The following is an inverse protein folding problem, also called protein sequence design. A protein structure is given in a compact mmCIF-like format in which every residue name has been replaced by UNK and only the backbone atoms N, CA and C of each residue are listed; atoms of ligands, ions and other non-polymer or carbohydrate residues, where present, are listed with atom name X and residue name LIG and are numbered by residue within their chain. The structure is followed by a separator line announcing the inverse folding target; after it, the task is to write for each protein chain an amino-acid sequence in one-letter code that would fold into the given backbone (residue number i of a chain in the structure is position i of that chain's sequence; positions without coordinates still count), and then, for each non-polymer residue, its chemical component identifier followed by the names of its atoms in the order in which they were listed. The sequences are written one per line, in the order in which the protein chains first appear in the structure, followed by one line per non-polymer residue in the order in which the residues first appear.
data_IF_504139237978
#
_entry.id   IF_504139237978
#
_cell.length_a   1.000
_cell.length_b   1.000
_cell.length_c   1.000
_cell.angle_alpha   90.00
_cell.angle_beta   90.00
_cell.angle_gamma   90.00
#
_symmetry.space_group_name_H-M   'P 1'
#
loop_
_entity.id
_entity.type
_entity.pdbx_description
1 polymer ?
#
# COMPACT_ATOMS: atom_id res chain seq x y z
N UNK A 1 -15.04 70.04 20.30
CA UNK A 1 -15.46 69.15 19.63
C UNK A 1 -14.39 68.14 19.57
N UNK A 2 -14.01 67.24 21.24
CA UNK A 2 -13.08 66.09 21.13
C UNK A 2 -13.95 64.78 20.67
N UNK A 3 -12.85 64.66 19.82
CA UNK A 3 -12.78 63.02 18.94
C UNK A 3 -12.57 62.44 19.87
N UNK A 4 -13.34 61.32 20.39
CA UNK A 4 -12.90 60.25 21.60
C UNK A 4 -12.88 58.91 20.63
N UNK A 5 -12.29 58.53 19.88
CA UNK A 5 -11.38 57.50 19.20
C UNK A 5 -11.56 56.40 20.66
N UNK A 6 -12.69 55.40 20.86
CA UNK A 6 -12.18 54.52 21.58
C UNK A 6 -11.93 53.51 20.66
N UNK A 7 -10.85 52.88 20.54
CA UNK A 7 -10.06 51.28 20.47
C UNK A 7 -11.08 50.77 21.01
N UNK A 8 -11.16 49.29 20.44
CA UNK A 8 -12.28 48.44 20.66
C UNK A 8 -10.91 47.88 22.07
N UNK A 9 -11.24 47.13 23.04
CA UNK A 9 -10.12 47.38 23.38
C UNK A 9 -10.15 45.19 23.47
N UNK A 10 -8.63 44.56 22.86
CA UNK A 10 -8.23 42.98 22.37
C UNK A 10 -9.44 42.32 23.57
N UNK A 11 -10.03 41.58 23.18
CA UNK A 11 -11.23 40.61 23.57
C UNK A 11 -10.46 39.83 24.74
N UNK A 12 -10.06 39.10 26.09
CA UNK A 12 -9.07 38.26 26.56
C UNK A 12 -9.48 36.96 25.72
N UNK A 13 -10.41 36.78 24.86
CA UNK A 13 -10.93 35.63 23.99
C UNK A 13 -9.65 35.47 22.65
N UNK A 14 -9.33 37.08 22.17
CA UNK A 14 -8.46 36.91 20.74
C UNK A 14 -7.14 36.69 21.47
N UNK A 15 -6.51 37.12 22.41
CA UNK A 15 -5.45 36.83 23.23
C UNK A 15 -5.39 35.23 23.16
N UNK A 16 -6.13 34.74 24.08
CA UNK A 16 -5.98 33.38 24.35
C UNK A 16 -6.13 32.62 22.98
N UNK A 17 -7.00 32.95 21.90
CA UNK A 17 -6.64 32.38 20.55
C UNK A 17 -5.38 32.54 20.09
N UNK A 18 -4.92 33.70 20.06
CA UNK A 18 -3.38 33.83 19.43
C UNK A 18 -2.20 33.29 20.29
N UNK A 19 -1.86 33.40 21.39
CA UNK A 19 -1.63 32.28 22.04
C UNK A 19 -1.29 30.72 22.11
N UNK A 20 -2.58 30.08 21.58
CA UNK A 20 -2.68 28.65 21.38
C UNK A 20 -2.48 28.30 19.79
N UNK A 21 -2.53 29.18 19.15
CA UNK A 21 -2.00 29.27 17.71
C UNK A 21 -0.47 29.52 17.51
N UNK A 22 0.04 30.33 18.68
CA UNK A 22 1.69 30.37 18.70
C UNK A 22 2.32 29.36 19.15
N UNK A 23 1.34 28.73 19.77
CA UNK A 23 1.86 27.26 20.89
C UNK A 23 1.77 26.17 19.87
N UNK A 24 0.94 26.13 19.08
CA UNK A 24 0.36 25.42 18.18
C UNK A 24 1.88 25.19 16.72
N UNK A 25 1.85 26.50 16.26
CA UNK A 25 2.90 26.44 15.31
C UNK A 25 4.39 26.14 15.74
N UNK A 26 4.72 26.42 17.31
CA UNK A 26 6.16 25.96 17.82
C UNK A 26 6.31 24.47 17.99
N UNK A 27 5.10 23.81 18.19
CA UNK A 27 5.24 22.58 18.50
C UNK A 27 6.19 21.63 17.56
N UNK A 28 6.84 20.98 17.95
CA UNK A 28 7.89 20.15 16.32
C UNK A 28 6.70 18.92 16.75
N UNK A 29 7.10 18.29 15.18
CA UNK A 29 6.58 16.86 15.83
C UNK A 29 7.27 15.90 16.19
N UNK A 30 6.36 14.91 17.13
CA UNK A 30 7.11 13.66 17.90
C UNK A 30 7.25 12.45 17.06
N UNK A 31 8.87 12.97 16.49
CA UNK A 31 9.37 12.01 15.42
C UNK A 31 9.35 10.36 15.93
N UNK A 32 10.00 9.83 17.67
CA UNK A 32 10.09 9.02 17.82
C UNK A 32 8.76 7.62 17.95
N UNK A 33 7.58 8.71 17.85
CA UNK A 33 5.94 7.89 17.62
C UNK A 33 5.73 8.23 16.36
N UNK A 34 6.23 8.48 15.25
CA UNK A 34 5.91 8.79 14.16
C UNK A 34 6.59 8.33 13.31
N UNK A 35 8.10 7.45 13.71
CA UNK A 35 9.08 6.38 13.50
C UNK A 35 7.74 4.83 14.26
N UNK A 36 7.74 4.93 14.87
CA UNK A 36 6.54 3.85 15.76
C UNK A 36 5.64 3.27 14.90
N UNK A 37 4.96 4.43 13.81
CA UNK A 37 4.23 4.27 13.05
C UNK A 37 4.20 3.46 11.55
N UNK A 38 5.54 4.52 11.03
CA UNK A 38 6.23 4.33 9.67
C UNK A 38 6.87 2.73 10.35
N UNK A 39 7.14 2.29 11.18
CA UNK A 39 7.32 0.81 11.34
C UNK A 39 6.28 0.14 11.20
N UNK A 40 5.40 0.39 11.80
CA UNK A 40 4.10 -0.33 11.61
C UNK A 40 3.37 -0.74 10.43
N UNK A 41 3.70 0.60 9.25
CA UNK A 41 3.10 0.73 7.85
C UNK A 41 4.00 -0.30 7.22
N UNK A 42 5.59 -0.42 7.70
CA UNK A 42 6.69 -1.35 6.89
C UNK A 42 6.30 -3.26 7.39
N UNK A 43 5.63 -3.19 8.45
CA UNK A 43 5.45 -4.58 9.52
C UNK A 43 4.33 -4.81 8.86
N UNK A 44 3.49 -4.26 8.50
CA UNK A 44 2.37 -4.51 7.45
C UNK A 44 2.50 -4.67 6.00
N UNK A 45 3.09 -4.04 5.22
CA UNK A 45 3.25 -3.81 3.97
C UNK A 45 4.32 -5.16 3.81
N UNK A 46 5.50 -5.58 4.49
CA UNK A 46 6.50 -6.57 4.82
C UNK A 46 5.74 -8.23 4.77
N UNK A 47 4.87 -7.95 5.67
CA UNK A 47 3.85 -9.36 5.93
C UNK A 47 3.16 -9.76 4.54
N UNK A 48 2.56 -8.39 3.97
CA UNK A 48 1.36 -8.69 2.99
C UNK A 48 2.58 -8.60 1.75
N UNK A 49 3.60 -8.70 1.71
CA UNK A 49 4.38 -8.61 0.07
C UNK A 49 5.44 -9.95 0.63
N UNK A 50 6.02 -10.11 1.45
CA UNK A 50 7.31 -10.90 1.17
C UNK A 50 6.87 -12.33 0.98
N UNK A 51 5.63 -13.28 0.95
CA UNK A 51 5.43 -14.50 1.07
C UNK A 51 5.75 -14.76 -1.09
N UNK A 52 5.65 -13.64 -1.50
CA UNK A 52 5.71 -13.52 -3.09
C UNK A 52 7.42 -14.01 -3.33
N UNK A 53 8.38 -13.52 -2.26
CA UNK A 53 9.46 -14.07 -3.01
C UNK A 53 10.02 -15.26 -2.43
N UNK A 54 9.57 -15.95 -1.26
CA UNK A 54 9.70 -17.38 -0.65
C UNK A 54 8.37 -18.40 -0.82
N UNK A 55 7.61 -18.14 -2.03
CA UNK A 55 6.10 -18.46 -2.49
C UNK A 55 6.98 -19.87 -2.49
N UNK A 56 7.78 -20.73 -3.88
CA UNK A 56 8.16 -21.96 -4.07
C UNK A 56 8.80 -22.73 -2.83
N UNK A 57 9.36 -22.15 -1.70
CA UNK A 57 10.06 -23.25 -0.90
C UNK A 57 9.08 -22.92 0.15
N UNK A 58 7.60 -22.30 0.19
CA UNK A 58 6.56 -22.24 1.20
C UNK A 58 5.39 -23.35 0.59
N UNK A 59 5.31 -23.51 -0.56
CA UNK A 59 4.89 -24.42 -1.46
C UNK A 59 5.43 -26.03 -1.04
N UNK A 60 6.78 -25.71 -1.59
CA UNK A 60 7.77 -27.16 -1.35
C UNK A 60 7.50 -27.52 0.28
N UNK A 61 7.50 -26.98 1.26
CA UNK A 61 8.27 -27.37 2.58
C UNK A 61 6.14 -27.72 3.05
N UNK A 62 5.09 -27.05 2.80
CA UNK A 62 3.63 -27.13 3.40
C UNK A 62 3.42 -28.31 2.24
N UNK A 63 3.72 -28.75 0.86
CA UNK A 63 3.56 -30.33 0.29
C UNK A 63 2.52 -29.41 -0.87
N UNK A 64 2.31 -28.40 -1.37
CA UNK A 64 1.32 -28.39 -1.95
C UNK A 64 1.77 -27.30 -3.14
N UNK A 65 0.98 -27.34 -4.93
CA UNK A 65 1.53 -26.35 -5.65
C UNK A 65 1.97 -24.93 -5.19
N UNK A 66 2.81 -24.29 -6.21
CA UNK A 66 2.70 -22.54 -5.77
C UNK A 66 1.38 -21.67 -6.20
N UNK A 67 0.94 -22.26 -7.24
CA UNK A 67 -0.78 -21.71 -7.40
C UNK A 67 -1.24 -21.82 -6.11
N UNK A 68 -1.11 -22.92 -5.63
CA UNK A 68 -2.31 -22.94 -4.17
C UNK A 68 -1.14 -22.32 -3.35
N UNK A 69 -0.11 -21.93 -2.78
CA UNK A 69 0.63 -21.44 -2.33
C UNK A 69 0.48 -19.63 -2.73
N UNK A 70 0.22 -19.33 -3.79
CA UNK A 70 -0.15 -17.99 -4.56
C UNK A 70 -1.27 -17.62 -3.61
N UNK A 71 -2.34 -18.49 -3.31
CA UNK A 71 -3.59 -17.93 -2.71
C UNK A 71 -3.36 -17.48 -1.49
N UNK A 72 -2.01 -17.40 -0.49
CA UNK A 72 -1.63 -16.87 0.18
C UNK A 72 -1.93 -15.20 0.62
N UNK A 73 -1.52 -14.61 -0.77
CA UNK A 73 -1.97 -13.43 -0.97
C UNK A 73 -3.20 -12.98 -1.45
N UNK A 74 -4.05 -13.78 -1.78
CA UNK A 74 -5.35 -13.91 -2.01
C UNK A 74 -5.97 -14.01 -1.03
N UNK A 75 -5.80 -15.01 0.47
CA UNK A 75 -6.64 -14.60 1.55
C UNK A 75 -6.32 -13.70 2.42
N UNK A 76 -4.69 -13.23 2.41
CA UNK A 76 -4.71 -12.17 3.47
C UNK A 76 -5.58 -10.68 2.56
N UNK A 77 -5.62 -10.48 1.04
CA UNK A 77 -6.46 -9.31 0.94
C UNK A 77 -7.94 -9.62 0.71
N UNK A 78 -8.34 -11.10 1.14
CA UNK A 78 -9.95 -11.28 1.36
C UNK A 78 -10.09 -10.25 3.22
N UNK A 79 -8.93 -10.94 3.89
CA UNK A 79 -9.18 -10.83 5.23
C UNK A 79 -8.88 -8.83 5.41
N UNK A 80 -8.08 -8.39 4.62
CA UNK A 80 -8.33 -6.64 4.94
C UNK A 80 -9.31 -6.32 4.38
N UNK A 81 -9.71 -7.13 2.73
CA UNK A 81 -11.03 -5.95 2.39
C UNK A 81 -12.46 -6.35 2.92
N UNK A 82 -12.59 -7.68 3.97
CA UNK A 82 -14.00 -7.94 4.57
C UNK A 82 -13.92 -7.49 5.91
N UNK A 83 -12.86 -6.81 6.03
CA UNK A 83 -12.73 -6.49 7.71
C UNK A 83 -11.93 -5.37 7.43
N UNK A 84 -11.78 -4.34 7.35
CA UNK A 84 -11.41 -3.14 6.95
C UNK A 84 -12.78 -2.09 7.29
N UNK A 85 -13.83 -2.10 6.42
CA UNK A 85 -15.04 -1.79 6.82
C UNK A 85 -15.79 -1.43 8.19
N UNK A 86 -16.30 -3.40 8.59
CA UNK A 86 -16.90 -3.70 9.22
C UNK A 86 -16.31 -3.82 10.78
N UNK A 87 -15.02 -3.86 10.84
CA UNK A 87 -13.94 -3.88 11.36
C UNK A 87 -14.13 -2.40 12.31
N UNK A 88 -13.50 -1.80 11.61
CA UNK A 88 -13.29 -0.54 11.47
C UNK A 88 -14.84 0.53 12.36
N UNK A 89 -15.72 0.18 12.02
CA UNK A 89 -17.30 0.75 12.46
C UNK A 89 -17.50 0.15 13.78
N UNK A 90 -17.10 -1.49 13.99
CA UNK A 90 -17.17 -1.85 15.24
C UNK A 90 -16.57 -1.13 16.38
N UNK A 91 -15.09 -1.02 15.63
CA UNK A 91 -14.05 -0.46 16.82
C UNK A 91 -13.95 0.91 16.73
N UNK A 92 -15.05 1.52 16.53
CA UNK A 92 -14.71 3.16 16.60
C UNK A 92 -14.54 4.11 17.46
N UNK A 93 -15.35 3.44 18.50
CA UNK A 93 -15.65 3.76 19.97
C UNK A 93 -14.02 3.67 20.73
N UNK A 94 -12.98 2.70 20.59
CA UNK A 94 -12.62 2.20 20.91
C UNK A 94 -11.22 2.95 21.18
N UNK A 95 -10.45 2.93 21.85
CA UNK A 95 -9.25 3.94 22.32
C UNK A 95 -8.28 3.83 21.09
N UNK A 96 -7.13 4.58 20.73
CA UNK A 96 -6.96 4.13 19.09
C UNK A 96 -5.83 2.99 19.41
N UNK A 97 -4.94 3.67 20.75
CA UNK A 97 -3.64 3.19 20.59
C UNK A 97 -4.02 1.48 20.98
N UNK A 98 -5.07 1.26 22.12
CA UNK A 98 -5.28 -0.03 22.17
C UNK A 98 -5.79 -0.83 20.87
N UNK A 99 -6.11 -0.06 19.91
CA UNK A 99 -7.32 -0.93 18.56
C UNK A 99 -5.51 -1.04 18.01
N UNK A 100 -4.48 -0.09 17.71
CA UNK A 100 -3.09 -0.24 17.11
C UNK A 100 -2.26 -1.36 18.18
N UNK A 101 -2.25 -1.23 19.20
CA UNK A 101 -1.50 -2.72 19.81
C UNK A 101 -2.41 -3.64 19.68
N UNK A 102 -3.92 -4.22 19.33
CA UNK A 102 -4.02 -5.12 19.01
C UNK A 102 -4.06 -5.40 17.36
N UNK A 103 -4.20 -4.89 16.74
CA UNK A 103 -3.30 -4.66 15.36
C UNK A 103 -2.10 -5.85 15.41
N UNK A 104 -1.29 -5.17 15.94
CA UNK A 104 -0.08 -5.53 15.95
C UNK A 104 0.36 -6.84 16.58
N UNK A 105 -0.82 -7.00 17.44
CA UNK A 105 -0.41 -7.88 18.53
C UNK A 105 -1.34 -9.34 17.06
N UNK A 106 -1.98 -9.06 16.41
CA UNK A 106 -2.61 -9.78 15.37
C UNK A 106 -1.70 -10.19 14.02
N UNK A 107 -0.62 -9.45 13.97
CA UNK A 107 0.34 -9.73 13.30
C UNK A 107 1.82 -10.20 13.73
N UNK A 108 1.71 -10.13 14.90
CA UNK A 108 2.83 -11.07 15.79
C UNK A 108 2.40 -12.55 15.41
N UNK A 109 0.57 -12.71 16.24
CA UNK A 109 0.41 -13.93 16.21
C UNK A 109 0.40 -14.84 14.98
N UNK A 110 -0.24 -14.08 14.12
CA UNK A 110 -0.41 -14.66 12.42
C UNK A 110 1.17 -15.34 12.08
N UNK A 111 2.00 -14.34 11.96
CA UNK A 111 3.57 -14.56 11.53
C UNK A 111 3.89 -15.42 12.23
N UNK A 112 4.17 -15.14 13.71
CA UNK A 112 4.21 -16.75 14.71
C UNK A 112 3.48 -17.81 14.14
N UNK A 113 2.03 -17.96 13.70
CA UNK A 113 1.28 -19.10 13.50
C UNK A 113 2.45 -19.70 11.84
N UNK A 114 2.25 -18.62 11.23
CA UNK A 114 2.35 -18.91 9.64
C UNK A 114 4.13 -19.77 10.07
N UNK A 115 5.25 -19.07 10.37
CA UNK A 115 6.64 -19.47 10.81
C UNK A 115 6.15 -21.06 11.57
N UNK A 116 5.56 -21.21 12.26
CA UNK A 116 5.59 -22.28 12.76
C UNK A 116 4.73 -23.41 12.19
N UNK A 117 4.00 -23.48 11.36
CA UNK A 117 2.61 -24.27 10.89
C UNK A 117 3.97 -25.36 10.09
N UNK A 118 3.45 -26.38 9.51
CA UNK A 118 3.76 -27.30 9.29
C UNK A 118 2.06 -27.56 8.34
N UNK A 119 1.37 -27.48 8.02
CA UNK A 119 0.13 -27.18 7.28
C UNK A 119 -0.36 -26.38 6.57
N UNK A 120 -0.65 -26.57 5.41
CA UNK A 120 -1.12 -25.72 4.50
C UNK A 120 -2.28 -24.62 5.32
N UNK A 121 -4.00 -25.56 5.15
CA UNK A 121 -4.99 -24.36 5.58
C UNK A 121 -4.50 -23.87 7.32
N UNK A 122 -3.97 -24.37 7.65
CA UNK A 122 -3.33 -23.75 8.98
C UNK A 122 -2.55 -22.17 9.18
N UNK A 123 -1.73 -22.11 8.09
CA UNK A 123 -1.08 -21.03 7.33
C UNK A 123 -1.71 -20.36 6.51
N UNK A 124 -3.31 -20.43 5.71
CA UNK A 124 -3.84 -20.09 5.42
C UNK A 124 -4.99 -18.85 6.12
N UNK A 125 -5.27 -20.07 7.27
CA UNK A 125 -5.73 -19.21 8.46
C UNK A 125 -5.46 -18.35 9.26
N UNK A 126 -3.97 -18.01 9.01
CA UNK A 126 -2.95 -17.64 9.69
C UNK A 126 -2.87 -15.77 9.36
N UNK A 127 -2.70 -16.18 7.51
CA UNK A 127 -2.72 -15.08 6.51
C UNK A 127 -3.83 -14.86 6.73
N UNK A 128 -5.25 -14.99 6.79
CA UNK A 128 -6.30 -14.62 6.43
C UNK A 128 -6.28 -13.12 8.10
N UNK A 129 -6.00 -13.99 9.14
CA UNK A 129 -5.81 -13.37 10.10
C UNK A 129 -4.81 -11.62 10.21
N UNK A 130 -3.75 -12.12 9.45
CA UNK A 130 -2.83 -11.23 9.21
C UNK A 130 -3.49 -9.95 8.61
N UNK A 131 -4.51 -10.78 7.82
CA UNK A 131 -5.15 -9.30 6.19
C UNK A 131 -6.15 -9.07 7.78
N UNK A 132 -6.55 -9.26 8.32
CA UNK A 132 -7.35 -8.98 9.27
C UNK A 132 -7.28 -8.06 9.84
N UNK A 133 -5.45 -7.91 10.53
CA UNK A 133 -4.77 -7.28 11.15
C UNK A 133 -4.35 -5.98 10.69
N UNK A 134 -4.29 -6.49 8.97
CA UNK A 134 -3.75 -5.38 8.37
C UNK A 134 -5.00 -4.22 7.61
N UNK A 135 -6.19 -4.64 7.51
CA UNK A 135 -7.24 -3.74 7.62
C UNK A 135 -7.78 -2.69 8.84
N UNK A 136 -7.24 -3.24 10.01
CA UNK A 136 -7.49 -2.74 11.09
C UNK A 136 -6.12 -1.72 11.18
N UNK A 137 -4.89 -1.77 10.80
CA UNK A 137 -3.83 -0.87 10.85
C UNK A 137 -3.43 0.32 9.53
N UNK A 138 -4.48 -0.19 8.80
CA UNK A 138 -4.54 0.61 7.49
C UNK A 138 -5.78 1.55 7.79
N UNK A 139 -6.91 1.77 8.16
CA UNK A 139 -7.62 1.97 8.67
C UNK A 139 -7.32 3.44 9.88
N UNK A 140 -6.28 2.85 10.94
CA UNK A 140 -5.82 3.65 11.77
C UNK A 140 -4.39 5.12 11.80
N UNK A 141 -3.27 4.27 10.85
CA UNK A 141 -2.24 4.65 10.78
C UNK A 141 -1.96 6.04 10.39
N UNK A 142 -3.01 6.59 9.13
CA UNK A 142 -2.78 7.79 8.72
C UNK A 142 -3.79 9.02 9.76
N UNK A 143 -5.09 8.59 10.27
CA UNK A 143 -5.77 9.41 11.13
C UNK A 143 -4.63 9.77 12.28
N UNK A 144 -3.97 8.61 12.34
CA UNK A 144 -2.92 8.71 13.85
C UNK A 144 -2.14 9.95 13.44
N UNK A 145 -1.22 9.46 12.34
CA UNK A 145 -0.46 10.56 12.08
C UNK A 145 -0.61 11.86 12.06
N UNK A 146 -1.47 12.16 11.56
CA UNK A 146 -2.53 13.46 11.66
C UNK A 146 -2.57 13.91 13.05
N UNK A 147 -3.26 13.45 14.07
CA UNK A 147 -3.28 13.47 14.98
C UNK A 147 -2.56 14.29 16.00
N UNK A 148 -1.01 13.45 15.86
CA UNK A 148 -0.12 13.66 16.89
C UNK A 148 0.65 14.88 15.86
N UNK A 149 0.18 15.69 15.11
CA UNK A 149 1.14 16.70 14.48
C UNK A 149 0.20 18.11 14.37
N UNK A 150 1.11 19.13 14.50
CA UNK A 150 -0.10 20.36 14.48
C UNK A 150 -0.48 20.86 12.84
N UNK A 151 -1.60 21.57 12.71
CA UNK A 151 -2.35 21.66 11.96
C UNK A 151 -1.52 21.62 10.66
N UNK A 152 -0.45 22.85 10.52
CA UNK A 152 0.80 22.83 9.44
C UNK A 152 1.51 21.91 9.06
N UNK A 153 1.74 20.88 9.93
CA UNK A 153 2.61 19.69 9.66
C UNK A 153 1.92 18.37 9.52
N UNK A 154 0.34 18.13 9.18
CA UNK A 154 -0.48 17.34 9.11
C UNK A 154 0.29 16.13 7.94
N UNK A 155 0.47 16.59 6.90
CA UNK A 155 0.75 16.21 5.50
C UNK A 155 2.12 15.77 5.73
N UNK A 156 3.44 16.15 6.49
CA UNK A 156 4.64 15.70 6.73
C UNK A 156 4.61 14.43 7.63
N UNK A 157 3.42 14.48 8.45
CA UNK A 157 3.48 13.54 9.41
C UNK A 157 3.40 12.21 8.89
N UNK A 158 2.06 12.02 7.74
CA UNK A 158 1.42 11.31 7.01
C UNK A 158 2.39 10.51 6.60
N UNK A 159 3.38 11.37 5.57
CA UNK A 159 4.32 11.57 4.99
C UNK A 159 5.41 10.66 5.27
N UNK A 160 6.19 10.81 6.42
CA UNK A 160 7.03 10.11 7.53
C UNK A 160 6.65 8.60 7.99
N UNK A 161 4.75 8.41 8.01
CA UNK A 161 4.39 7.36 8.65
C UNK A 161 4.21 6.73 7.23
N UNK A 162 3.86 7.38 5.79
CA UNK A 162 3.82 6.47 4.85
C UNK A 162 5.14 5.54 4.00
N UNK A 163 6.32 6.08 4.47
CA UNK A 163 7.48 5.82 3.90
C UNK A 163 7.70 3.88 4.54
N UNK A 164 7.25 3.76 5.22
CA UNK A 164 7.42 2.27 5.52
C UNK A 164 6.72 1.53 4.42
N UNK A 165 6.24 1.99 3.54
CA UNK A 165 5.46 0.96 2.38
C UNK A 165 6.55 0.99 1.15
N UNK A 166 7.39 2.16 1.28
CA UNK A 166 8.63 1.98 -0.02
C UNK A 166 9.56 0.97 0.81
N UNK A 167 9.97 1.87 2.39
CA UNK A 167 10.68 1.28 2.89
C UNK A 167 10.89 -1.09 3.07
N UNK A 168 9.61 -1.40 3.33
CA UNK A 168 9.32 -2.57 3.16
C UNK A 168 9.43 -3.24 1.90
N UNK A 169 8.94 -2.45 0.57
CA UNK A 169 9.25 -2.95 -0.87
C UNK A 169 10.67 -2.90 -1.67
N UNK A 170 11.33 -2.13 -1.11
CA UNK A 170 12.84 -2.16 -1.58
C UNK A 170 13.66 -2.37 -0.98
N UNK A 171 13.79 -2.66 0.81
CA UNK A 171 15.23 -3.35 1.74
C UNK A 171 14.21 -4.41 2.07
N UNK A 172 12.82 -4.22 2.51
CA UNK A 172 12.62 -5.36 3.65
C UNK A 172 12.14 -6.35 2.73
N UNK A 173 11.40 -6.93 1.49
CA UNK A 173 11.12 -7.69 0.74
C UNK A 173 12.36 -8.42 0.27
N UNK A 174 13.37 -7.74 0.06
CA UNK A 174 14.70 -8.41 -0.36
C UNK A 174 15.44 -9.15 0.04
N UNK A 175 15.43 -8.44 1.32
CA UNK A 175 16.18 -8.53 2.91
C UNK A 175 15.57 -10.04 3.48
N UNK A 176 14.02 -10.00 3.14
CA UNK A 176 13.47 -11.08 3.72
C UNK A 176 13.50 -12.42 2.77
N UNK A 177 13.87 -11.98 1.37
CA UNK A 177 13.78 -13.17 0.42
C UNK A 177 15.15 -13.85 0.58
N UNK A 178 16.24 -12.89 1.03
CA UNK A 178 18.03 -13.55 1.18
C UNK A 178 17.50 -14.18 2.25
N UNK A 179 17.34 -13.80 3.59
CA UNK A 179 17.11 -14.48 4.71
C UNK A 179 16.58 -15.99 4.40
N UNK A 180 15.15 -15.80 4.12
CA UNK A 180 14.38 -17.10 3.44
C UNK A 180 15.02 -17.97 2.82
N UNK A 181 15.97 -18.04 2.01
CA UNK A 181 16.81 -18.38 0.97
C UNK A 181 17.71 -18.98 1.67
N UNK A 182 18.59 -18.30 2.88
CA UNK A 182 19.62 -18.95 3.15
C UNK A 182 19.65 -19.55 4.84
N UNK A 183 18.60 -18.93 5.53
CA UNK A 183 18.08 -19.52 6.32
C UNK A 183 16.52 -20.71 6.93
N UNK A 184 15.67 -20.54 5.76
CA UNK A 184 14.61 -21.01 5.16
C UNK A 184 13.03 -19.54 5.54
N UNK A 185 12.40 -19.96 4.85
CA UNK A 185 11.31 -18.91 4.85
C UNK A 185 10.19 -18.57 6.20
N UNK A 186 11.00 -20.04 7.59
CA UNK A 186 10.05 -19.73 8.66
C UNK A 186 11.22 -18.85 9.48
N UNK A 187 12.26 -18.81 9.69
CA UNK A 187 12.81 -17.66 9.79
C UNK A 187 13.03 -16.36 9.77
N UNK A 188 12.59 -16.18 8.39
CA UNK A 188 11.93 -14.82 7.79
C UNK A 188 10.64 -14.26 8.27
N UNK A 189 9.36 -15.29 9.00
CA UNK A 189 8.68 -14.85 9.38
C UNK A 189 8.63 -14.70 10.88
N UNK A 190 9.80 -15.61 11.27
CA UNK A 190 10.48 -15.56 13.05
C UNK A 190 10.95 -14.17 13.12
N UNK A 191 11.56 -13.67 12.65
CA UNK A 191 11.89 -12.09 12.28
C UNK A 191 11.15 -10.94 12.41
N UNK A 192 10.00 -11.19 11.60
CA UNK A 192 8.63 -10.19 11.79
C UNK A 192 7.82 -10.24 12.91
N UNK A 193 7.81 -11.71 13.60
CA UNK A 193 7.13 -11.64 14.57
C UNK A 193 8.00 -10.99 15.78
N UNK A 194 9.41 -10.76 15.55
CA UNK A 194 10.14 -10.16 17.06
C UNK A 194 10.16 -8.88 16.60
N UNK A 195 10.26 -8.09 15.16
CA UNK A 195 9.88 -6.82 14.62
C UNK A 195 8.62 -6.20 15.51
N UNK A 196 7.50 -7.31 15.31
CA UNK A 196 6.01 -6.77 15.70
C UNK A 196 6.17 -6.87 17.16
N UNK A 197 6.56 -7.95 17.68
CA UNK A 197 6.99 -7.43 19.43
C UNK A 197 7.74 -6.45 20.15
N UNK A 198 9.24 -6.12 19.41
CA UNK A 198 9.57 -5.12 19.83
C UNK A 198 8.44 -3.72 19.48
N UNK A 199 7.83 -3.37 18.18
CA UNK A 199 7.14 -2.49 18.01
C UNK A 199 5.66 -2.02 18.72
N UNK A 200 5.18 -3.12 19.57
CA UNK A 200 4.13 -3.18 20.30
C UNK A 200 4.85 -2.90 21.68
N UNK A 201 5.95 -2.95 22.38
CA UNK A 201 6.83 -2.26 23.47
C UNK A 201 6.75 -0.38 23.04
N UNK A 202 7.55 -0.45 21.52
CA UNK A 202 7.77 0.63 21.12
C UNK A 202 6.53 1.46 21.01
N UNK A 203 5.37 1.08 20.58
CA UNK A 203 4.15 1.95 20.86
C UNK A 203 3.29 2.11 22.00
N UNK A 204 3.65 1.23 22.94
CA UNK A 204 3.17 1.29 24.02
C UNK A 204 3.71 2.12 25.47
N UNK A 205 5.02 2.26 25.23
CA UNK A 205 6.26 3.78 25.44
C UNK A 205 5.51 4.69 24.89
N UNK A 206 6.14 5.32 23.97
CA UNK A 206 5.91 6.56 23.22
C UNK A 206 4.40 7.15 22.50
N UNK A 207 4.13 6.17 22.08
CA UNK A 207 2.82 6.44 21.11
C UNK A 207 2.05 7.31 21.98
N UNK A 208 1.09 8.30 22.04
CA UNK A 208 0.12 8.92 22.73
C UNK A 208 -1.42 8.32 22.33
N UNK A 209 -1.82 8.05 23.44
CA UNK A 209 -3.51 7.18 23.64
C UNK A 209 -4.63 8.75 23.00
N UNK A 210 -5.45 8.37 22.20
CA UNK A 210 -6.48 8.73 21.58
C UNK A 210 -7.92 8.56 22.02
N UNK A 211 -8.85 9.14 22.43
CA UNK A 211 -10.53 8.53 22.54
C UNK A 211 -10.41 8.19 21.14
N UNK A 212 -11.86 7.26 21.13
CA UNK A 212 -12.38 6.84 19.76
C UNK A 212 -13.28 7.64 19.47
N UNK A 213 -13.72 7.83 17.84
CA UNK A 213 -14.88 8.74 17.71
C UNK A 213 -15.81 7.81 16.82
N UNK A 214 -17.35 7.89 17.57
CA UNK A 214 -18.57 8.01 16.77
C UNK A 214 -18.52 8.59 15.77
N UNK A 215 -18.71 7.44 14.56
CA UNK A 215 -19.25 8.36 13.04
C UNK A 215 -20.53 8.63 13.01
N UNK A 216 -20.69 10.20 12.74
CA UNK A 216 -21.76 10.64 12.40
C UNK A 216 -21.78 10.36 10.90
N UNK A 217 -22.95 10.28 10.53
CA UNK A 217 -23.60 9.98 9.10
C UNK A 217 -22.59 9.88 7.90
N UNK A 218 -22.25 8.78 7.42
CA UNK A 218 -21.70 8.71 5.93
C UNK A 218 -22.54 8.83 4.91
N UNK A 219 -22.79 9.43 3.69
CA UNK A 219 -23.07 9.75 2.51
C UNK A 219 -22.91 7.87 1.89
N UNK A 220 -24.01 7.75 1.82
CA UNK A 220 -23.87 6.21 0.58
C UNK A 220 -22.41 6.01 -0.31
N UNK A 221 -21.58 5.30 0.05
CA UNK A 221 -20.46 5.05 -0.76
C UNK A 221 -20.57 4.93 -2.31
N UNK A 222 -21.99 4.52 -2.63
CA UNK A 222 -22.17 4.03 -4.04
C UNK A 222 -22.46 6.18 -4.60
N UNK A 223 -22.59 6.44 -4.25
CA UNK A 223 -23.14 8.01 -4.64
C UNK A 223 -21.39 8.68 -5.71
N UNK A 224 -20.49 8.21 -5.25
CA UNK A 224 -19.64 8.43 -5.80
C UNK A 224 -19.12 8.03 -6.73
N UNK A 225 -19.66 6.45 -7.28
CA UNK A 225 -19.80 6.38 -8.29
C UNK A 225 -20.41 6.98 -9.88
N UNK A 226 -21.26 8.43 -9.53
CA UNK A 226 -22.07 9.26 -10.08
C UNK A 226 -21.63 10.33 -10.48
N UNK A 227 -20.09 10.19 -9.61
CA UNK A 227 -19.17 11.54 -10.02
C UNK A 227 -18.64 11.04 -11.29
N UNK A 228 -18.58 12.17 -12.21
CA UNK A 228 -17.74 12.24 -13.28
C UNK A 228 -16.32 12.09 -13.13
N UNK A 229 -16.02 10.75 -13.74
CA UNK A 229 -14.07 10.65 -13.48
C UNK A 229 -14.06 9.92 -12.45
N UNK A 230 -14.45 9.39 -11.20
CA UNK A 230 -14.19 8.38 -10.20
C UNK A 230 -14.32 6.79 -10.81
N UNK A 231 -15.24 6.75 -12.14
CA UNK A 231 -15.41 5.30 -12.34
C UNK A 231 -14.31 4.85 -13.29
N UNK A 232 -13.56 5.64 -14.39
CA UNK A 232 -12.48 5.78 -14.89
C UNK A 232 -11.34 5.68 -14.06
N UNK A 233 -10.95 5.90 -12.99
CA UNK A 233 -9.70 5.63 -11.75
C UNK A 233 -9.93 4.29 -11.13
N UNK A 234 -11.46 3.95 -10.71
CA UNK A 234 -11.58 3.18 -10.22
C UNK A 234 -11.15 1.95 -11.30
N UNK A 235 -11.51 1.79 -12.40
CA UNK A 235 -11.55 0.93 -13.27
C UNK A 235 -9.67 1.04 -13.64
N UNK A 236 -9.24 1.87 -13.60
CA UNK A 236 -7.36 2.46 -13.39
C UNK A 236 -6.99 1.27 -12.88
N UNK A 237 -7.10 1.43 -11.45
CA UNK A 237 -6.83 1.31 -10.48
C UNK A 237 -7.11 -0.44 -10.04
N UNK A 238 -8.28 -0.58 -10.62
CA UNK A 238 -8.79 -2.49 -10.29
C UNK A 238 -7.74 -3.30 -11.57
N UNK A 239 -7.61 -2.91 -12.45
CA UNK A 239 -6.68 -3.14 -13.40
C UNK A 239 -5.45 -3.49 -13.42
N UNK A 240 -4.95 -2.33 -13.07
CA UNK A 240 -3.17 -2.16 -12.97
C UNK A 240 -2.97 -2.82 -11.46
N UNK A 241 -3.68 -3.00 -10.77
CA UNK A 241 -3.04 -3.45 -9.71
C UNK A 241 -2.90 -4.97 -9.75
N UNK A 242 -4.15 -5.10 -10.67
CA UNK A 242 -4.91 -6.95 -11.01
C UNK A 242 -3.46 -7.33 -11.93
N UNK A 243 -3.00 -6.19 -13.01
CA UNK A 243 -1.91 -6.69 -13.38
C UNK A 243 -0.65 -6.66 -12.77
N UNK A 244 -0.28 -5.75 -12.10
CA UNK A 244 1.21 -5.66 -11.16
C UNK A 244 0.81 -7.33 -10.19
N UNK A 245 -0.36 -7.51 -9.22
CA UNK A 245 -0.03 -8.59 -8.49
C UNK A 245 -0.34 -9.91 -9.23
N UNK A 246 -0.91 -9.84 -10.02
CA UNK A 246 -0.52 -11.45 -11.04
C UNK A 246 0.90 -11.42 -10.96
N UNK A 247 2.06 -10.50 -11.71
CA UNK A 247 3.77 -10.97 -11.70
C UNK A 247 3.98 -10.70 -9.98
N UNK A 248 3.77 -9.85 -9.65
CA UNK A 248 4.34 -10.17 -8.13
C UNK A 248 3.85 -11.34 -7.25
N UNK A 249 2.80 -11.45 -6.96
CA UNK A 249 2.55 -13.05 -6.77
C UNK A 249 3.36 -13.89 -6.59
N UNK A 250 3.79 -14.41 -8.20
CA UNK A 250 4.31 -15.35 -8.61
C UNK A 250 5.89 -15.22 -9.38
N UNK A 251 6.38 -14.00 -9.07
CA UNK A 251 7.90 -13.69 -9.56
C UNK A 251 9.32 -14.44 -9.46
N UNK A 252 8.54 -14.72 -8.07
CA UNK A 252 10.12 -16.22 -7.96
C UNK A 252 9.92 -17.42 -9.02
N UNK A 253 8.55 -17.87 -9.00
CA UNK A 253 7.96 -19.05 -9.57
C UNK A 253 8.50 -18.45 -11.21
N UNK A 254 8.11 -17.57 -11.95
CA UNK A 254 8.97 -17.38 -13.19
C UNK A 254 9.94 -17.15 -12.88
N UNK A 255 10.30 -16.41 -12.40
CA UNK A 255 12.20 -16.68 -12.37
C UNK A 255 12.95 -17.89 -12.14
N UNK A 256 12.02 -18.78 -11.74
CA UNK A 256 12.53 -20.60 -11.36
C UNK A 256 12.61 -20.54 -13.34
N UNK A 257 11.80 -20.22 -13.67
CA UNK A 257 11.79 -21.02 -15.24
C UNK A 257 12.76 -20.65 -16.28
N UNK A 258 12.88 -19.37 -15.35
CA UNK A 258 14.08 -18.68 -16.29
C UNK A 258 15.61 -18.88 -15.40
N UNK A 259 16.02 -19.81 -14.90
CA UNK A 259 17.34 -20.31 -14.16
C UNK A 259 17.58 -19.36 -13.77
N UNK A 260 16.85 -18.38 -13.18
CA UNK A 260 17.09 -17.08 -12.08
C UNK A 260 16.66 -17.13 -10.11
N UNK A 261 16.07 -18.12 -10.08
CA UNK A 261 15.24 -18.66 -8.82
C UNK A 261 16.07 -18.12 -7.87
N UNK A 262 17.30 -18.44 -7.60
CA UNK A 262 18.16 -18.31 -6.48
C UNK A 262 18.76 -16.32 -7.11
N UNK A 263 18.22 -15.79 -7.81
CA UNK A 263 18.26 -14.18 -7.65
C UNK A 263 17.00 -13.13 -7.92
N UNK A 264 16.38 -13.88 -6.86
CA UNK A 264 14.87 -13.56 -6.46
C UNK A 264 14.72 -12.15 -5.82
N UNK A 265 16.04 -12.19 -5.11
CA UNK A 265 16.50 -11.23 -4.15
C UNK A 265 16.59 -9.89 -4.49
N UNK A 266 17.85 -9.98 -5.19
CA UNK A 266 18.36 -9.06 -6.18
C UNK A 266 17.36 -8.62 -7.46
N UNK A 267 16.33 -9.56 -7.98
CA UNK A 267 15.28 -8.61 -8.81
C UNK A 267 14.62 -7.89 -8.00
N UNK A 268 14.07 -8.07 -6.41
CA UNK A 268 13.62 -7.95 -5.62
C UNK A 268 13.72 -6.53 -5.13
N UNK A 269 14.96 -6.69 -4.90
CA UNK A 269 15.93 -4.97 -4.93
C UNK A 269 15.71 -4.58 -6.25
N UNK A 270 16.23 -4.79 -7.08
CA UNK A 270 16.18 -3.58 -8.52
C UNK A 270 14.91 -2.96 -8.56
N UNK A 271 14.04 -3.80 -8.20
CA UNK A 271 12.18 -3.59 -8.09
C UNK A 271 12.34 -2.36 -7.19
N UNK A 272 12.50 -2.75 -6.48
CA UNK A 272 12.36 -1.47 -5.19
C UNK A 272 13.28 -0.70 -5.09
N UNK A 273 14.30 -0.62 -5.49
CA UNK A 273 15.16 0.61 -5.55
C UNK A 273 14.86 1.76 -6.52
N UNK A 274 14.17 1.03 -7.90
CA UNK A 274 13.45 1.85 -8.84
C UNK A 274 12.50 2.11 -8.76
N UNK A 275 11.40 1.73 -7.74
CA UNK A 275 10.23 1.84 -6.77
C UNK A 275 10.39 3.14 -6.35
N UNK A 276 11.77 3.12 -5.46
CA UNK A 276 11.99 4.73 -4.42
C UNK A 276 12.11 5.74 -5.59
N UNK A 277 12.94 5.31 -7.21
CA UNK A 277 12.81 6.48 -7.80
C UNK A 277 11.63 7.07 -8.13
N UNK A 278 10.54 6.02 -8.91
CA UNK A 278 9.54 6.66 -9.42
C UNK A 278 8.93 7.41 -8.07
N UNK A 279 8.74 6.67 -6.80
CA UNK A 279 8.01 7.72 -5.98
C UNK A 279 8.64 8.97 -5.55
N UNK A 280 9.66 8.97 -5.50
CA UNK A 280 10.71 10.74 -5.51
C UNK A 280 10.27 11.59 -6.98
N UNK A 281 10.13 11.09 -7.86
CA UNK A 281 9.92 11.40 -9.35
C UNK A 281 8.63 11.88 -9.52
N UNK A 282 7.57 11.21 -9.26
CA UNK A 282 5.86 11.25 -9.09
C UNK A 282 5.30 12.10 -8.13
N UNK A 283 6.35 12.03 -6.57
CA UNK A 283 6.05 13.00 -6.33
C UNK A 283 6.51 14.59 -6.26
N UNK A 284 7.49 14.82 -6.97
CA UNK A 284 8.40 15.57 -7.67
C UNK A 284 7.06 16.67 -8.43
N UNK A 285 6.56 15.78 -9.07
CA UNK A 285 5.68 16.48 -10.55
C UNK A 285 4.37 15.94 -10.96
N UNK A 286 3.86 15.36 -9.55
CA UNK A 286 2.35 14.96 -9.63
C UNK A 286 1.43 16.19 -9.82
N UNK A 287 1.43 17.41 -9.08
CA UNK A 287 0.56 18.56 -9.38
C UNK A 287 0.40 18.87 -10.49
N UNK A 288 1.57 18.98 -11.45
CA UNK A 288 1.65 19.47 -13.00
C UNK A 288 1.37 18.41 -13.91
N UNK A 289 1.46 17.06 -13.81
CA UNK A 289 1.78 16.02 -14.87
C UNK A 289 0.60 15.23 -14.91
N UNK A 290 -0.39 14.89 -13.66
CA UNK A 290 -0.86 13.51 -13.35
C UNK A 290 -1.11 12.40 -14.70
N UNK A 291 -1.68 13.15 -15.36
CA UNK A 291 -1.93 12.38 -16.47
C UNK A 291 -0.52 11.54 -17.27
N UNK A 292 0.44 12.51 -17.49
CA UNK A 292 1.60 12.26 -18.47
C UNK A 292 2.36 10.54 -17.52
N UNK A 293 2.36 11.05 -16.17
CA UNK A 293 3.09 10.47 -15.20
C UNK A 293 2.44 9.16 -15.09
N UNK A 294 1.00 8.63 -15.15
CA UNK A 294 0.06 7.84 -15.25
C UNK A 294 0.51 7.66 -16.56
N UNK A 295 0.28 7.48 -17.67
CA UNK A 295 0.87 7.32 -18.89
C UNK A 295 2.47 6.31 -19.19
N UNK A 296 2.88 7.26 -18.60
CA UNK A 296 4.91 7.03 -18.97
C UNK A 296 4.56 5.75 -17.46
N UNK A 297 4.33 5.71 -16.29
CA UNK A 297 4.30 4.70 -15.78
C UNK A 297 3.89 3.12 -16.64
N UNK A 298 2.20 3.30 -16.56
CA UNK A 298 2.04 2.32 -17.45
C UNK A 298 3.02 1.80 -19.15
N UNK A 299 3.73 2.92 -19.70
CA UNK A 299 4.21 2.76 -20.61
C UNK A 299 5.10 1.84 -20.20
N UNK A 300 5.58 2.15 -19.43
CA UNK A 300 7.26 1.64 -18.33
C UNK A 300 6.70 0.23 -17.93
N UNK A 301 6.13 -0.17 -17.37
CA UNK A 301 5.43 -1.52 -17.17
C UNK A 301 5.17 -2.39 -18.15
N UNK A 302 4.54 -2.04 -19.27
CA UNK A 302 4.03 -2.04 -20.14
C UNK A 302 5.15 -3.16 -20.73
N UNK A 303 6.42 -2.32 -21.15
CA UNK A 303 7.48 -2.29 -21.63
C UNK A 303 8.37 -3.34 -20.73
N UNK A 304 8.59 -3.46 -19.55
CA UNK A 304 8.83 -4.47 -19.07
C UNK A 304 8.54 -6.43 -18.88
N UNK A 305 7.00 -5.91 -19.15
CA UNK A 305 6.37 -6.55 -19.57
C UNK A 305 6.86 -7.44 -20.52
N UNK A 306 6.66 -6.51 -22.02
CA UNK A 306 7.11 -6.79 -23.26
C UNK A 306 8.57 -7.50 -23.14
N UNK A 307 9.79 -7.16 -22.51
CA UNK A 307 10.67 -7.50 -22.08
C UNK A 307 10.98 -8.99 -21.58
N UNK A 308 9.89 -8.87 -20.75
CA UNK A 308 9.81 -10.23 -20.35
C UNK A 308 9.29 -11.59 -20.53
N UNK A 309 8.46 -11.02 -21.51
CA UNK A 309 7.18 -11.91 -22.72
C UNK A 309 8.44 -12.92 -23.57
N UNK A 310 9.16 -11.93 -23.82
CA UNK A 310 10.69 -12.74 -25.27
C UNK A 310 11.06 -13.46 -24.49
N UNK A 311 11.25 -14.93 -24.91
CA UNK A 311 12.33 -15.53 -23.86
C UNK A 311 13.66 -15.08 -24.46
N UNK A 312 14.67 -14.37 -23.33
CA UNK A 312 15.71 -13.31 -23.09
C UNK A 312 16.75 -14.40 -22.11
N UNK A 313 17.67 -14.76 -22.88
CA UNK A 313 18.54 -15.58 -22.33
C UNK A 313 19.46 -14.68 -21.33
N UNK A 314 19.11 -13.47 -21.19
CA UNK A 314 20.21 -12.71 -20.64
C UNK A 314 19.82 -12.25 -19.17
N UNK A 315 20.09 -12.34 -18.28
CA UNK A 315 20.03 -12.14 -17.21
C UNK A 315 19.95 -10.36 -16.74
N UNK A 316 20.28 -9.78 -17.39
CA UNK A 316 20.87 -8.68 -17.56
C UNK A 316 19.42 -7.48 -18.25
N UNK A 317 18.91 -8.40 -18.87
CA UNK A 317 17.30 -8.15 -19.06
C UNK A 317 16.68 -8.13 -18.17
N UNK A 318 16.49 -9.10 -17.44
CA UNK A 318 15.75 -9.78 -16.74
C UNK A 318 15.85 -8.23 -15.32
N UNK A 319 16.75 -8.28 -15.00
CA UNK A 319 17.18 -7.06 -14.04
C UNK A 319 16.57 -5.66 -14.86
N UNK A 320 16.78 -5.17 -16.10
CA UNK A 320 16.52 -3.91 -17.06
C UNK A 320 15.05 -3.76 -16.28
N UNK A 321 14.65 -5.06 -17.21
CA UNK A 321 12.72 -5.60 -16.97
C UNK A 321 12.44 -5.23 -15.43
N UNK A 322 13.32 -5.78 -14.69
CA UNK A 322 12.53 -5.14 -13.30
C UNK A 322 12.89 -3.27 -12.66
N UNK A 323 13.90 -2.98 -13.20
CA UNK A 323 14.02 -1.56 -12.93
C UNK A 323 12.68 -0.99 -13.61
N UNK A 324 12.56 -1.18 -15.01
CA UNK A 324 11.30 -0.62 -15.60
C UNK A 324 10.18 -0.95 -14.86
N UNK A 325 9.93 -2.20 -14.75
CA UNK A 325 8.56 -2.50 -13.57
C UNK A 325 8.70 -1.40 -12.42
N UNK A 326 9.69 -1.64 -11.62
CA UNK A 326 9.60 -1.13 -10.83
C UNK A 326 9.87 1.04 -10.65
N UNK A 327 9.92 1.40 -11.96
CA UNK A 327 9.89 2.77 -12.27
C UNK A 327 8.33 2.82 -12.93
N UNK A 328 7.73 1.79 -13.16
CA UNK A 328 6.50 1.96 -13.74
C UNK A 328 5.50 1.79 -12.46
N UNK A 329 5.59 1.34 -11.56
CA UNK A 329 4.84 1.26 -10.19
C UNK A 329 5.20 1.61 -9.15
N UNK A 330 6.53 2.20 -8.71
CA UNK A 330 6.58 3.08 -7.93
C UNK A 330 5.33 3.91 -7.02
N UNK A 331 5.15 4.82 -8.31
CA UNK A 331 4.32 5.84 -8.06
C UNK A 331 2.47 6.07 -8.16
N UNK A 332 2.46 4.64 -8.83
CA UNK A 332 0.99 4.56 -8.73
C UNK A 332 -0.29 4.46 -7.52
N UNK A 333 0.04 4.07 -6.64
CA UNK A 333 -0.58 4.46 -5.60
C UNK A 333 -0.85 5.72 -5.37
N UNK A 334 0.26 6.68 -5.60
CA UNK A 334 0.12 8.16 -5.27
C UNK A 334 -1.16 8.94 -6.17
N UNK A 335 -0.56 7.82 -7.55
CA UNK A 335 -1.02 8.59 -8.93
C UNK A 335 -2.30 8.38 -8.90
N UNK A 336 -3.10 7.27 -8.54
CA UNK A 336 -4.43 6.82 -8.44
C UNK A 336 -5.61 7.30 -6.95
N UNK A 337 -4.42 7.23 -5.72
CA UNK A 337 -5.14 8.02 -4.67
C UNK A 337 -5.34 9.62 -5.21
N UNK A 338 -4.56 10.57 -5.91
CA UNK A 338 -4.64 11.81 -6.45
C UNK A 338 -5.53 12.27 -7.58
N UNK A 339 -5.64 10.85 -8.27
CA UNK A 339 -6.81 11.01 -9.22
C UNK A 339 -8.23 10.82 -8.90
N UNK A 340 -8.09 10.14 -7.78
CA UNK A 340 -9.79 9.51 -7.31
C UNK A 340 -9.91 10.85 -6.37
N UNK A 341 -9.41 11.20 -5.16
CA UNK A 341 -9.99 12.45 -4.48
C UNK A 341 -9.86 14.10 -5.56
N UNK A 342 -9.26 14.08 -6.49
CA UNK A 342 -9.20 15.02 -7.74
C UNK A 342 -10.76 14.99 -7.95
N UNK A 343 -10.89 13.22 -8.63
CA UNK A 343 -11.99 13.16 -9.17
C UNK A 343 -13.43 13.46 -8.48
N UNK A 344 -13.14 12.57 -7.35
CA UNK A 344 -14.54 12.94 -6.54
C UNK A 344 -14.73 14.10 -5.83
N UNK A 345 -14.33 15.36 -5.83
CA UNK A 345 -14.72 16.37 -5.54
C UNK A 345 -15.26 16.35 -3.82
N UNK A 346 -16.77 16.24 -3.64
CA UNK A 346 -17.12 16.33 -2.33
C UNK A 346 -17.12 14.82 -1.93
N UNK A 347 -17.56 14.18 -2.76
CA UNK A 347 -17.60 12.71 -2.78
C UNK A 347 -15.67 11.92 -2.58
N UNK A 348 -15.30 12.80 -2.94
CA UNK A 348 -13.61 12.53 -2.47
C UNK A 348 -13.17 11.22 -1.30
N UNK A 349 -14.18 11.36 -0.04
CA UNK A 349 -13.70 10.29 1.12
C UNK A 349 -14.16 9.04 0.46
N UNK A 350 -15.86 8.98 -0.19
CA UNK A 350 -15.67 7.71 -0.48
C UNK A 350 -15.71 7.19 -1.70
N UNK A 351 -15.00 7.75 -2.69
CA UNK A 351 -14.63 7.65 -3.75
C UNK A 351 -12.92 6.88 -3.27
N UNK A 352 -12.22 7.50 -2.57
CA UNK A 352 -11.44 7.01 -1.66
C UNK A 352 -10.98 5.63 -1.23
N UNK A 353 -12.36 5.68 -0.44
CA UNK A 353 -12.74 4.55 0.49
C UNK A 353 -13.09 3.21 -1.03
N UNK A 354 -13.89 3.24 -2.14
CA UNK A 354 -13.97 2.63 -3.24
C UNK A 354 -13.08 2.03 -3.73
N UNK A 355 -11.95 2.88 -3.90
CA UNK A 355 -10.41 3.01 -4.47
C UNK A 355 -9.46 1.66 -3.70
N UNK A 356 -9.55 1.88 -2.34
CA UNK A 356 -9.02 0.91 -1.12
C UNK A 356 -10.05 -0.21 -1.68
N UNK A 357 -11.06 -1.10 -1.53
CA UNK A 357 -11.75 -1.36 -1.34
C UNK A 357 -11.63 -2.23 -2.99
N UNK A 358 -11.59 -1.31 -3.96
CA UNK A 358 -10.66 -2.53 -5.03
C UNK A 358 -9.53 -2.64 -5.35
N UNK A 359 -8.78 -1.85 -5.02
CA UNK A 359 -7.10 -2.24 -4.59
C UNK A 359 -7.18 -3.83 -3.85
N UNK A 360 -7.65 -3.70 -2.85
CA UNK A 360 -7.57 -5.53 -2.26
C UNK A 360 -8.56 -6.12 -3.05
N UNK A 361 -9.25 -6.00 -3.79
CA UNK A 361 -10.14 -6.71 -4.70
C UNK A 361 -9.05 -6.99 -5.67
N UNK A 362 -8.44 -5.87 -6.65
CA UNK A 362 -7.20 -6.61 -7.12
C UNK A 362 -6.22 -7.59 -6.97
N UNK A 363 -6.04 -7.12 -5.62
CA UNK A 363 -4.95 -7.80 -4.88
C UNK A 363 -5.49 -9.52 -4.94
N UNK A 364 -6.59 -9.74 -4.30
CA UNK A 364 -7.14 -10.88 -4.33
C UNK A 364 -7.72 -11.67 -5.54
N UNK A 365 -7.75 -11.16 -6.34
CA UNK A 365 -8.22 -11.13 -8.19
C UNK A 365 -6.60 -11.62 -8.81
N UNK A 366 -5.61 -11.19 -8.33
CA UNK A 366 -4.13 -11.15 -9.15
C UNK A 366 -3.68 -12.71 -8.38
N UNK A 367 -3.96 -13.04 -7.21
CA UNK A 367 -3.68 -14.21 -6.22
C UNK A 367 -4.01 -15.46 -7.12
N UNK A 368 -5.61 -15.30 -7.41
CA UNK A 368 -6.54 -16.31 -8.00
C UNK A 368 -6.39 -16.34 -9.25
N UNK A 369 -6.22 -15.24 -10.21
CA UNK A 369 -6.06 -15.14 -11.72
C UNK A 369 -4.78 -15.39 -12.14
N UNK A 370 -3.63 -14.99 -11.05
CA UNK A 370 -2.09 -16.04 -11.45
C UNK A 370 -2.15 -17.24 -11.09
N UNK A 371 -2.76 -17.92 -10.38
CA UNK A 371 -3.06 -18.88 -10.15
C UNK A 371 -3.50 -20.12 -11.15
N UNK A 372 -4.49 -18.90 -11.97
CA UNK A 372 -5.14 -19.73 -13.00
C UNK A 372 -4.06 -20.31 -13.86
N UNK A 373 -3.69 -19.02 -14.48
CA UNK A 373 -2.74 -18.85 -15.36
C UNK A 373 -1.32 -19.90 -15.36
N UNK A 374 -1.19 -20.27 -14.08
CA UNK A 374 -0.09 -20.72 -13.53
C UNK A 374 -0.29 -22.45 -13.94
N UNK A 375 -1.48 -22.96 -13.71
CA UNK A 375 -2.14 -24.09 -13.83
C UNK A 375 -2.10 -24.68 -15.28
N UNK A 376 -2.65 -23.54 -15.80
CA UNK A 376 -3.09 -23.57 -16.86
C UNK A 376 -2.22 -23.45 -18.52
N UNK A 377 -1.44 -22.48 -18.29
CA UNK A 377 -0.35 -22.49 -18.96
C UNK A 377 0.71 -21.92 -19.19
N UNK A 378 1.22 -22.02 -17.19
CA UNK A 378 2.67 -21.99 -17.12
C UNK A 378 3.13 -20.50 -16.96
N UNK A 379 4.06 -20.05 -15.96
CA UNK A 379 4.53 -18.89 -15.73
C UNK A 379 5.05 -17.50 -16.88
N UNK A 380 4.75 -18.39 -17.97
CA UNK A 380 5.45 -17.60 -19.00
C UNK A 380 4.29 -16.96 -19.40
N UNK A 381 3.11 -17.13 -19.31
CA UNK A 381 1.82 -16.46 -19.71
C UNK A 381 1.78 -14.89 -18.65
N UNK A 382 2.02 -15.12 -17.48
CA UNK A 382 2.42 -13.70 -16.86
C UNK A 382 2.54 -12.49 -17.67
N UNK A 383 3.59 -12.18 -17.87
CA UNK A 383 4.05 -10.95 -19.06
C UNK A 383 3.35 -10.49 -20.02
N UNK A 384 2.44 -11.50 -20.62
CA UNK A 384 1.50 -11.51 -21.89
C UNK A 384 -0.11 -10.88 -21.30
N UNK A 385 -0.26 -11.77 -20.14
CA UNK A 385 -1.67 -11.20 -19.04
C UNK A 385 -1.22 -9.79 -18.99
N UNK A 386 -0.01 -9.52 -18.14
CA UNK A 386 0.08 -7.97 -17.94
C UNK A 386 0.08 -7.16 -18.98
N UNK A 387 0.53 -7.22 -20.49
CA UNK A 387 0.56 -6.21 -21.49
C UNK A 387 -1.10 -6.55 -22.07
N UNK A 388 -1.94 -7.69 -21.82
CA UNK A 388 -3.03 -7.51 -22.22
C UNK A 388 -4.26 -6.64 -21.18
N UNK A 389 -3.59 -6.67 -20.18
CA UNK A 389 -4.60 -5.77 -19.23
C UNK A 389 -3.81 -4.36 -19.10
N UNK A 390 -2.86 -3.96 -19.19
CA UNK A 390 -2.52 -2.68 -19.57
C UNK A 390 -2.63 -2.29 -20.68
N UNK A 391 -3.40 -2.49 -21.42
CA UNK A 391 -3.56 -1.98 -22.52
C UNK A 391 -5.05 -0.94 -22.92
N UNK A 392 -5.85 -2.01 -21.78
CA UNK A 392 -7.53 -1.15 -21.67
C UNK A 392 -7.44 -0.02 -20.89
N UNK A 393 -5.49 -0.16 -19.79
CA UNK A 393 -5.61 0.55 -18.75
C UNK A 393 -4.82 1.99 -19.57
N UNK A 394 -3.96 1.95 -20.33
CA UNK A 394 -3.41 3.38 -21.24
C UNK A 394 -4.96 3.75 -22.13
N UNK A 395 -5.73 3.49 -22.78
CA UNK A 395 -6.65 3.76 -23.27
C UNK A 395 -7.65 3.88 -22.93
N UNK A 396 -7.68 3.84 -21.31
CA UNK A 396 -8.99 4.27 -20.82
C UNK A 396 -8.03 5.48 -19.58
N UNK A 397 -7.08 5.84 -19.54
CA UNK A 397 -6.14 7.28 -19.47
C UNK A 397 -6.17 8.50 -20.11
N UNK A 398 -5.77 7.40 -21.72
CA UNK A 398 -5.91 8.25 -22.41
C UNK A 398 -7.28 9.16 -22.48
N UNK A 399 -8.28 8.32 -22.85
CA UNK A 399 -9.74 8.71 -23.07
C UNK A 399 -10.08 9.37 -21.86
N UNK A 400 -10.10 9.36 -20.66
CA UNK A 400 -10.70 10.10 -19.21
C UNK A 400 -10.33 11.39 -18.99
N UNK A 401 -9.40 12.34 -20.31
CA UNK A 401 -8.77 13.86 -20.21
C UNK A 401 -9.54 14.76 -19.58
N UNK A 402 -10.85 14.34 -19.66
CA UNK A 402 -11.80 15.86 -18.75
C UNK A 402 -12.06 15.70 -17.44
N UNK A 403 -12.33 14.03 -16.82
CA UNK A 403 -12.57 13.87 -15.69
C UNK A 403 -11.95 13.16 -14.86
N UNK A 404 -11.14 12.45 -14.86
CA UNK A 404 -10.06 11.33 -14.34
C UNK A 404 -9.37 11.74 -14.68
N UNK A 405 -8.41 11.85 -15.65
CA UNK A 405 -7.14 12.27 -15.16
C UNK A 405 -6.89 13.36 -16.73
N UNK A 406 -6.91 14.87 -16.09
CA UNK A 406 -7.20 16.16 -16.67
C UNK A 406 -5.61 16.35 -17.39
N UNK A 407 -5.05 16.92 -18.34
CA UNK A 407 -4.14 17.08 -18.80
C UNK A 407 -3.48 18.24 -18.23
N UNK A 408 -4.08 19.40 -17.65
CA UNK A 408 -3.76 19.85 -16.95
C UNK A 408 -4.26 20.39 -15.49
N UNK A 409 -3.61 20.21 -14.37
CA UNK A 409 -4.42 20.72 -13.17
C UNK A 409 -4.84 22.04 -13.29
N UNK A 410 -6.10 22.34 -13.50
CA UNK A 410 -6.65 23.59 -13.03
C UNK A 410 -5.87 24.26 -11.96
N UNK A 411 -4.94 25.50 -11.26
CA UNK A 411 -4.39 25.84 -10.63
C UNK A 411 -5.06 26.63 -9.64
N UNK A 412 -4.90 25.72 -8.40
CA UNK A 412 -6.02 26.63 -7.21
C UNK A 412 -5.70 27.51 -6.67
N UNK A 413 -6.60 28.45 -7.18
CA UNK A 413 -6.44 29.60 -6.98
C UNK A 413 -6.47 30.58 -5.42
#
# INVERSE_FOLDING_TARGET
MRNDTTHPADSPARADNQSRDQDDQNRKLPLPALLALATAVFITSLTETLPAGVLPAMGADLGVGESAMGQSVTIYAIGTALTAIPLSAATAGWRRKRLLLTAMAGFAVANTVTAASASYPLTMAARFVAGVAAGLAWALLAGYARRMAPAHLRGKAVAIVMTGIPVALSLGVPAGTFLGELLGWRVTFSVITVLAAVLIGWIAALVPDYPGQRREGRAPMLRALTVPGVVPVLFVTLVYVLAHTILYTYIATFLDRLDMGGSTDLVLLVFGAASMVSIWAVGAHIDRRLRALTIAATLLFAAAAAVLAVPADSRALVYGAAALWGLGWGGVPTLLQTAVADAGGEAADSAQAMLVTLWNAAMAGGGVVGGILLDLLGSGAFPWSVLLLLAPVLAVVIAARAHGFPAERAAAG
#
